data_IF_076497366935
#
_entry.id   IF_076497366935
#
_cell.length_a   1.000
_cell.length_b   1.000
_cell.length_c   1.000
_cell.angle_alpha   90.00
_cell.angle_beta   90.00
_cell.angle_gamma   90.00
#
_symmetry.space_group_name_H-M   'P 1'
#
loop_
_entity.id
_entity.type
_entity.pdbx_description
1 polymer ?
#
# COMPACT_ATOMS: atom_id res chain seq x y z
N UNK A 1 4.37 31.57 11.31
CA UNK A 1 3.13 30.52 10.77
C UNK A 1 3.44 29.88 9.68
N UNK A 2 4.31 30.09 8.69
CA UNK A 2 4.90 29.21 7.90
C UNK A 2 5.44 27.65 8.13
N UNK A 3 6.41 27.53 9.18
CA UNK A 3 7.04 26.36 9.58
C UNK A 3 5.87 25.38 10.26
N UNK A 4 4.99 25.69 11.09
CA UNK A 4 3.89 24.56 11.08
C UNK A 4 2.96 24.62 10.01
N UNK A 5 2.62 25.29 8.94
CA UNK A 5 2.32 25.03 7.64
C UNK A 5 3.23 24.25 6.97
N UNK A 6 4.48 23.61 7.07
CA UNK A 6 5.01 23.17 6.04
C UNK A 6 5.26 22.02 6.94
N UNK A 7 5.55 22.04 8.00
CA UNK A 7 5.38 20.55 9.11
C UNK A 7 3.96 20.23 8.94
N UNK A 8 3.09 20.98 8.66
CA UNK A 8 2.04 20.01 8.81
C UNK A 8 1.55 19.44 7.60
N UNK A 9 1.82 19.60 6.30
CA UNK A 9 1.98 19.30 4.63
C UNK A 9 3.15 18.04 4.58
N UNK A 10 4.13 18.18 5.10
CA UNK A 10 5.33 17.06 5.52
C UNK A 10 4.70 16.18 6.17
N UNK A 11 4.22 16.25 7.76
CA UNK A 11 3.49 15.05 8.52
C UNK A 11 2.16 14.76 7.37
N UNK A 12 1.60 15.27 6.41
CA UNK A 12 0.65 14.70 5.77
C UNK A 12 0.93 13.61 5.21
N UNK A 13 2.45 13.84 4.13
CA UNK A 13 3.05 13.47 2.69
C UNK A 13 3.69 12.07 3.70
N UNK A 14 4.35 12.01 5.32
CA UNK A 14 5.06 10.94 6.01
C UNK A 14 4.01 10.16 6.51
N UNK A 15 2.77 10.71 6.97
CA UNK A 15 1.69 9.85 7.45
C UNK A 15 1.00 9.02 6.83
N UNK A 16 0.84 9.69 5.27
CA UNK A 16 0.42 8.78 4.30
C UNK A 16 1.00 7.40 3.92
N UNK A 17 2.51 7.69 3.56
CA UNK A 17 3.60 7.30 3.46
C UNK A 17 3.46 6.30 4.35
N UNK A 18 3.37 6.44 5.58
CA UNK A 18 3.68 5.53 6.87
C UNK A 18 2.32 4.53 7.31
N UNK A 19 1.36 4.84 6.67
CA UNK A 19 0.07 3.95 6.32
C UNK A 19 0.29 3.28 5.45
N UNK A 20 0.57 3.43 4.23
CA UNK A 20 1.22 2.47 2.94
C UNK A 20 2.16 1.54 3.67
N UNK A 21 3.12 2.04 4.23
CA UNK A 21 4.45 0.71 4.27
C UNK A 21 3.83 -0.24 5.53
N UNK A 22 3.11 0.33 6.33
CA UNK A 22 2.65 -0.55 7.44
C UNK A 22 1.83 -1.37 7.03
N UNK A 23 0.58 -0.87 5.63
CA UNK A 23 -0.18 -1.61 5.30
C UNK A 23 0.23 -3.31 4.43
N UNK A 24 1.37 -2.75 3.73
CA UNK A 24 2.48 -3.63 2.97
C UNK A 24 3.63 -4.40 3.56
N UNK A 25 4.01 -3.90 4.68
CA UNK A 25 4.45 -5.01 6.26
C UNK A 25 3.46 -6.20 6.39
N UNK A 26 2.35 -5.59 6.52
CA UNK A 26 0.71 -6.36 6.97
C UNK A 26 0.68 -7.58 6.35
N UNK A 27 0.91 -6.90 4.70
CA UNK A 27 0.50 -7.63 3.73
C UNK A 27 1.39 -8.87 3.43
N UNK A 28 2.94 -8.41 3.05
CA UNK A 28 3.83 -9.18 2.99
C UNK A 28 4.03 -10.43 4.02
N UNK A 29 3.98 -10.35 5.61
CA UNK A 29 3.55 -11.03 6.38
C UNK A 29 2.50 -11.70 6.74
N UNK A 30 1.41 -11.98 5.83
CA UNK A 30 0.46 -12.33 6.09
C UNK A 30 -0.34 -12.35 7.55
N UNK A 31 -0.02 -11.11 8.33
CA UNK A 31 -0.47 -10.62 9.33
C UNK A 31 -2.26 -10.08 9.54
N UNK A 32 -2.70 -10.16 8.39
CA UNK A 32 -4.01 -9.68 8.14
C UNK A 32 -5.17 -11.41 8.44
N UNK A 33 -4.48 -12.46 8.27
CA UNK A 33 -5.66 -13.58 8.21
C UNK A 33 -5.94 -13.63 9.97
N UNK A 34 -6.64 -14.68 9.80
CA UNK A 34 -7.53 -14.98 10.84
C UNK A 34 -7.00 -14.93 12.01
N UNK A 35 -6.86 -14.27 13.43
CA UNK A 35 -8.60 -13.48 13.34
C UNK A 35 -8.14 -12.13 13.45
N UNK A 36 -7.66 -11.21 12.63
CA UNK A 36 -7.51 -10.07 12.03
C UNK A 36 -7.63 -9.34 11.07
N UNK A 37 -8.31 -10.10 10.46
CA UNK A 37 -9.52 -9.48 8.61
C UNK A 37 -9.79 -7.80 9.25
N UNK A 38 -10.97 -7.95 10.06
CA UNK A 38 -11.60 -6.73 10.85
C UNK A 38 -10.45 -5.92 10.68
N UNK A 39 -9.60 -6.17 11.50
CA UNK A 39 -8.44 -4.96 11.77
C UNK A 39 -7.76 -4.43 10.85
N UNK A 40 -7.44 -5.38 9.56
CA UNK A 40 -7.27 -5.32 8.38
C UNK A 40 -8.32 -3.98 7.78
N UNK A 41 -9.27 -4.54 7.48
CA UNK A 41 -10.55 -3.35 7.27
C UNK A 41 -10.31 -1.91 7.82
N UNK A 42 -10.13 -1.97 8.95
CA UNK A 42 -9.83 -0.65 9.75
C UNK A 42 -8.79 -0.02 9.06
N UNK A 43 -7.51 -0.67 9.22
CA UNK A 43 -6.35 -0.25 8.43
C UNK A 43 -6.75 0.37 6.99
N UNK A 44 -7.35 -0.77 6.18
CA UNK A 44 -7.57 0.14 4.94
C UNK A 44 -8.42 0.80 5.13
N UNK A 45 -9.52 1.25 5.87
CA UNK A 45 -10.72 2.00 5.76
C UNK A 45 -9.84 3.34 6.37
N UNK A 46 -9.06 3.20 6.97
CA UNK A 46 -7.81 4.48 7.38
C UNK A 46 -7.05 5.12 6.32
N UNK A 47 -6.00 4.40 5.42
CA UNK A 47 -5.93 4.62 4.50
C UNK A 47 -6.58 4.97 3.59
N UNK A 48 -7.43 4.93 3.18
CA UNK A 48 -8.84 5.29 1.95
C UNK A 48 -8.98 6.58 2.72
N UNK A 49 -9.50 6.75 3.74
CA UNK A 49 -9.37 7.99 4.26
C UNK A 49 -8.52 9.36 4.13
N UNK A 50 -7.31 8.45 4.40
CA UNK A 50 -6.44 9.25 4.43
C UNK A 50 -5.77 9.95 2.99
N UNK A 51 -6.09 9.26 2.18
CA UNK A 51 -6.43 10.00 0.68
C UNK A 51 -6.91 10.86 0.39
N UNK A 52 -8.06 10.74 1.23
CA UNK A 52 -8.80 11.54 0.77
C UNK A 52 -8.91 12.99 1.91
N UNK A 53 -8.07 12.60 2.64
CA UNK A 53 -8.32 14.09 3.77
C UNK A 53 -7.13 15.05 3.18
N UNK A 54 -5.83 14.18 2.47
CA UNK A 54 -5.12 14.51 2.21
C UNK A 54 -5.69 15.74 0.92
N UNK A 55 -6.18 15.16 0.02
CA UNK A 55 -6.99 15.73 -0.88
C UNK A 55 -7.87 16.95 -0.29
N UNK A 56 -8.42 16.85 0.12
CA UNK A 56 -9.21 17.59 1.20
C UNK A 56 -8.45 19.12 1.58
N UNK A 57 -7.35 18.64 2.49
CA UNK A 57 -6.44 19.62 2.83
C UNK A 57 -5.77 20.77 1.82
N UNK A 58 -4.79 19.83 1.18
CA UNK A 58 -4.30 20.57 0.15
C UNK A 58 -5.02 21.22 -0.71
N UNK A 59 -6.42 21.10 -1.29
CA UNK A 59 -7.85 22.06 -1.78
C UNK A 59 -7.88 23.32 -1.19
N UNK A 60 -7.63 23.11 0.30
CA UNK A 60 -7.97 24.14 1.37
C UNK A 60 -7.26 25.79 0.79
N UNK A 61 -6.40 25.92 0.45
CA UNK A 61 -5.23 27.37 0.27
C UNK A 61 -6.04 27.71 -1.08
N UNK A 62 -7.18 27.21 -1.95
CA UNK A 62 -7.14 27.86 -3.00
C UNK A 62 -6.38 28.40 -4.15
N UNK A 63 -5.26 27.83 -4.27
CA UNK A 63 -4.36 28.50 -5.17
C UNK A 63 -3.76 27.64 -6.46
N UNK A 64 -3.84 28.43 -7.38
CA UNK A 64 -3.91 27.96 -9.04
C UNK A 64 -3.60 26.42 -8.99
N UNK A 65 -2.43 25.61 -8.50
CA UNK A 65 -2.39 24.33 -8.67
C UNK A 65 -3.50 23.82 -7.96
N UNK A 66 -4.12 23.95 -6.59
CA UNK A 66 -5.20 23.04 -5.81
C UNK A 66 -6.54 23.23 -6.64
N UNK A 67 -6.71 24.78 -7.31
CA UNK A 67 -8.19 24.70 -8.17
C UNK A 67 -7.96 23.98 -8.92
N UNK A 68 -6.74 24.07 -9.93
CA UNK A 68 -6.90 23.05 -10.88
C UNK A 68 -6.82 21.83 -10.37
N UNK A 69 -6.61 20.79 -9.53
CA UNK A 69 -6.88 19.75 -9.25
C UNK A 69 -8.22 19.56 -8.75
N UNK A 70 -9.07 20.78 -8.08
CA UNK A 70 -10.06 21.03 -8.03
C UNK A 70 -11.58 20.65 -9.03
N UNK A 71 -10.71 21.14 -10.36
CA UNK A 71 -11.80 21.08 -11.83
C UNK A 71 -11.27 19.83 -12.35
N UNK A 72 -10.41 19.52 -11.95
CA UNK A 72 -10.08 17.62 -12.35
C UNK A 72 -11.59 17.17 -11.64
N UNK A 73 -11.45 17.19 -10.22
CA UNK A 73 -12.28 16.49 -9.42
C UNK A 73 -13.96 16.39 -10.18
N UNK A 74 -14.21 18.23 -10.90
CA UNK A 74 -15.11 18.29 -11.16
C UNK A 74 -15.69 17.75 -12.42
N UNK A 75 -14.48 17.92 -13.21
CA UNK A 75 -14.88 17.15 -14.29
C UNK A 75 -15.01 15.33 -14.53
N UNK A 76 -14.28 14.58 -12.84
CA UNK A 76 -14.46 13.71 -12.38
C UNK A 76 -15.71 13.21 -12.06
N UNK A 77 -16.70 13.82 -11.41
CA UNK A 77 -18.19 13.70 -11.02
C UNK A 77 -18.59 14.01 -12.60
N UNK A 78 -18.89 14.48 -13.24
CA UNK A 78 -19.13 14.67 -14.36
C UNK A 78 -19.29 13.80 -15.66
N UNK A 79 -18.55 13.00 -15.42
CA UNK A 79 -18.28 11.78 -15.72
C UNK A 79 -19.10 10.15 -15.61
N UNK A 80 -19.35 10.53 -13.98
CA UNK A 80 -20.52 9.32 -13.64
C UNK A 80 -21.56 9.66 -14.52
N UNK A 81 -22.25 8.29 -15.11
CA UNK A 81 -23.46 8.68 -16.07
C UNK A 81 -24.53 8.70 -14.83
N UNK A 82 -25.84 9.35 -15.57
CA UNK A 82 -27.17 9.34 -14.56
C UNK A 82 -26.74 10.53 -13.60
N UNK A 83 -25.92 10.28 -12.84
CA UNK A 83 -26.47 11.31 -11.50
C UNK A 83 -25.19 12.35 -11.39
N UNK A 84 -24.24 12.42 -12.27
CA UNK A 84 -22.89 12.89 -12.52
C UNK A 84 -22.94 14.80 -12.08
N UNK A 85 -24.31 15.54 -13.20
CA UNK A 85 -24.05 16.85 -13.03
C UNK A 85 -24.92 17.11 -11.11
N UNK A 86 -25.66 15.58 -11.42
CA UNK A 86 -26.08 16.63 -9.68
C UNK A 86 -25.31 15.65 -8.72
N UNK A 87 -24.43 15.34 -8.61
CA UNK A 87 -23.59 15.43 -7.92
C UNK A 87 -22.37 16.51 -7.64
N UNK A 88 -21.83 16.96 -9.05
CA UNK A 88 -21.39 18.20 -9.26
C UNK A 88 -21.92 19.43 -8.36
N UNK A 89 -23.19 19.29 -9.24
CA UNK A 89 -24.09 20.50 -8.81
C UNK A 89 -23.78 20.79 -7.09
N UNK A 90 -24.52 19.56 -6.22
CA UNK A 90 -24.65 19.20 -4.78
C UNK A 90 -22.85 20.04 -4.76
N UNK A 91 -22.22 19.19 -4.64
CA UNK A 91 -20.92 19.29 -4.06
C UNK A 91 -20.36 20.56 -4.59
N UNK A 92 -19.99 21.38 -5.52
CA UNK A 92 -19.60 22.82 -5.29
C UNK A 92 -20.66 24.20 -5.44
N UNK A 93 -21.70 23.38 -4.89
CA UNK A 93 -23.29 24.44 -4.62
C UNK A 93 -23.55 25.37 -5.66
N UNK A 94 -23.15 24.72 -7.37
CA UNK A 94 -23.53 25.39 -8.02
C UNK A 94 -22.53 25.23 -9.71
N UNK A 95 -22.36 26.21 -10.39
CA UNK A 95 -21.13 25.63 -11.59
C UNK A 95 -20.05 25.86 -10.80
N UNK A 96 -19.00 24.89 -11.16
CA UNK A 96 -17.79 25.02 -10.77
C UNK A 96 -17.07 27.03 -11.57
N UNK A 97 -16.34 27.66 -10.49
CA UNK A 97 -15.76 26.65 -9.52
C UNK A 97 -16.80 26.62 -8.26
N UNK A 98 -18.02 27.13 -7.76
CA UNK A 98 -18.83 27.28 -7.16
C UNK A 98 -18.38 27.99 -6.27
N UNK A 99 -19.49 28.47 -4.98
CA UNK A 99 -19.06 29.19 -3.37
C UNK A 99 -18.91 28.68 -2.57
N UNK A 100 -19.09 26.95 -2.38
CA UNK A 100 -19.62 26.24 -0.98
C UNK A 100 -18.53 25.14 -1.12
N UNK A 101 -17.31 25.02 -2.34
CA UNK A 101 -17.06 23.79 -2.05
C UNK A 101 -15.40 24.26 -0.97
N UNK A 102 -15.24 25.38 -0.60
CA UNK A 102 -14.04 25.49 0.52
C UNK A 102 -14.55 25.22 1.58
N UNK A 103 -15.46 25.61 2.03
CA UNK A 103 -16.44 25.88 3.06
C UNK A 103 -16.71 24.22 3.29
N UNK A 104 -17.28 23.59 2.55
CA UNK A 104 -17.50 21.96 2.75
C UNK A 104 -16.60 21.03 3.31
N UNK A 105 -14.96 21.48 2.31
CA UNK A 105 -13.64 20.71 2.34
C UNK A 105 -13.01 20.79 3.86
N UNK A 106 -13.43 22.21 4.11
CA UNK A 106 -13.36 22.61 5.40
C UNK A 106 -13.46 22.10 6.66
N UNK A 107 -14.90 21.73 6.90
CA UNK A 107 -16.14 21.15 7.83
C UNK A 107 -15.60 19.16 7.52
N UNK A 108 -15.22 19.44 6.45
CA UNK A 108 -14.67 17.56 6.27
C UNK A 108 -13.60 17.51 6.52
N UNK A 109 -12.33 18.62 6.51
CA UNK A 109 -10.81 18.09 6.94
C UNK A 109 -10.49 18.42 8.23
N UNK A 110 -11.09 19.42 8.79
CA UNK A 110 -11.01 19.56 10.35
C UNK A 110 -11.88 18.95 10.92
N UNK A 111 -12.89 18.59 10.72
CA UNK A 111 -13.72 18.02 11.58
C UNK A 111 -14.45 16.46 11.51
N UNK A 112 -15.16 16.06 9.95
CA UNK A 112 -15.66 15.72 10.24
C UNK A 112 -14.54 14.00 9.73
N UNK A 113 -13.78 13.76 8.46
CA UNK A 113 -12.73 13.08 8.42
C UNK A 113 -12.02 12.45 9.73
N UNK A 114 -11.22 13.59 10.00
CA UNK A 114 -10.09 12.96 11.25
C UNK A 114 -10.97 12.64 12.03
N UNK A 115 -12.46 13.22 12.68
CA UNK A 115 -12.97 12.68 14.24
C UNK A 115 -13.32 10.86 13.62
N UNK A 116 -13.76 10.71 12.24
CA UNK A 116 -14.10 9.51 12.02
C UNK A 116 -12.30 8.34 12.05
N UNK A 117 -11.55 9.26 11.43
CA UNK A 117 -10.39 8.94 11.58
C UNK A 117 -9.41 8.25 13.22
N UNK A 118 -10.02 9.27 13.87
CA UNK A 118 -9.65 9.32 15.29
C UNK A 118 -10.47 7.47 16.10
N UNK A 119 -11.94 7.37 15.72
CA UNK A 119 -12.53 6.75 16.59
C UNK A 119 -11.95 5.36 15.47
N UNK A 120 -11.78 5.37 14.16
CA UNK A 120 -11.32 4.37 13.72
C UNK A 120 -9.80 3.75 14.36
N UNK A 121 -8.80 5.03 14.30
CA UNK A 121 -7.51 4.25 14.83
C UNK A 121 -7.83 3.71 16.79
N UNK A 122 -8.70 4.32 17.52
CA UNK A 122 -9.12 3.83 18.48
C UNK A 122 -9.37 2.50 18.35
N UNK A 123 -10.47 2.00 17.63
CA UNK A 123 -11.08 0.28 17.13
C UNK A 123 -9.70 -0.03 16.88
N UNK A 124 -9.02 0.23 15.86
CA UNK A 124 -7.90 -0.52 15.50
C UNK A 124 -6.45 -0.85 16.34
N UNK A 125 -6.80 -0.04 17.09
CA UNK A 125 -5.43 -0.37 18.21
C UNK A 125 -6.20 -0.99 19.57
N UNK A 126 -7.61 -1.15 20.06
CA UNK A 126 -8.01 -1.69 20.99
C UNK A 126 -7.87 -3.28 20.04
N UNK A 127 -8.54 -3.84 18.82
CA UNK A 127 -8.62 -4.93 18.40
C UNK A 127 -6.51 -4.79 18.16
N UNK A 128 -5.80 -4.74 17.97
CA UNK A 128 -4.14 -4.79 18.18
C UNK A 128 -3.92 -5.88 19.83
N UNK A 129 -4.52 -4.61 20.37
CA UNK A 129 -4.29 -4.78 22.05
C UNK A 129 -5.08 -6.16 22.32
N UNK A 130 -5.81 -6.68 22.22
CA UNK A 130 -7.17 -7.94 22.25
C UNK A 130 -6.69 -8.78 22.19
N UNK A 131 -6.38 -8.59 20.22
CA UNK A 131 -6.10 -10.21 19.51
C UNK A 131 -4.08 -10.50 19.96
N UNK A 132 -3.40 -9.53 20.54
CA UNK A 132 -2.27 -9.41 20.93
C UNK A 132 -1.33 -9.41 19.17
N UNK A 133 -0.20 -8.46 19.59
CA UNK A 133 0.52 -8.48 18.08
C UNK A 133 1.32 -10.22 17.83
N UNK A 134 1.63 -9.91 16.45
CA UNK A 134 1.56 -11.16 15.72
C UNK A 134 3.58 -10.98 15.99
N UNK A 135 4.04 -12.00 15.83
CA UNK A 135 5.54 -11.88 15.81
C UNK A 135 5.92 -12.92 14.66
N UNK A 136 7.37 -12.77 14.30
CA UNK A 136 7.61 -13.90 13.16
C UNK A 136 8.27 -15.02 14.09
N UNK A 137 8.05 -16.84 13.41
CA UNK A 137 8.49 -17.80 13.96
C UNK A 137 10.08 -17.78 14.51
N UNK A 138 10.39 -18.32 15.55
CA UNK A 138 11.51 -18.10 15.82
C UNK A 138 11.57 -19.27 17.48
N UNK A 139 12.92 -19.47 18.15
CA UNK A 139 12.87 -19.96 19.36
C UNK A 139 12.29 -19.59 19.91
N UNK A 140 11.00 -20.43 21.14
CA UNK A 140 10.31 -19.97 22.09
C UNK A 140 9.39 -19.50 21.87
N UNK A 141 8.96 -19.22 20.17
CA UNK A 141 7.51 -18.38 19.70
C UNK A 141 6.65 -19.19 19.03
N UNK A 142 5.53 -19.54 19.68
CA UNK A 142 4.61 -19.91 19.36
C UNK A 142 2.89 -20.00 18.84
N UNK A 143 2.54 -19.90 18.56
CA UNK A 143 0.79 -19.28 17.93
C UNK A 143 0.03 -19.28 19.33
N UNK A 144 0.44 -19.52 20.59
CA UNK A 144 -0.20 -19.39 21.98
C UNK A 144 0.37 -18.32 22.77
N UNK A 145 1.68 -18.23 22.58
CA UNK A 145 2.58 -16.68 23.35
C UNK A 145 3.08 -15.59 22.53
N UNK A 146 3.32 -14.92 22.78
CA UNK A 146 4.32 -13.46 22.43
C UNK A 146 5.27 -13.06 23.27
N UNK A 147 6.53 -13.31 22.51
CA UNK A 147 7.78 -13.17 23.17
C UNK A 147 8.23 -12.02 22.94
N UNK A 148 8.25 -11.01 23.89
CA UNK A 148 9.07 -9.67 23.43
C UNK A 148 9.36 -9.51 25.02
N UNK A 149 9.29 -7.88 24.85
CA UNK A 149 10.25 -6.70 26.20
C UNK A 149 8.33 -6.43 26.61
N UNK A 150 8.45 -6.27 28.14
CA UNK A 150 7.55 -5.84 28.24
C UNK A 150 6.60 -4.29 27.71
N UNK A 151 5.36 -3.60 27.89
CA UNK A 151 5.07 -2.19 27.53
C UNK A 151 5.74 -1.45 28.32
N UNK A 152 5.94 -1.52 29.70
CA UNK A 152 6.73 -0.73 30.43
C UNK A 152 7.71 -1.25 31.32
N UNK A 153 8.59 -0.43 30.80
CA UNK A 153 9.46 0.83 31.21
C UNK A 153 9.34 0.18 29.39
N UNK A 154 9.58 -0.76 28.51
CA UNK A 154 10.66 -0.69 27.24
C UNK A 154 10.23 -0.13 26.11
N UNK A 155 8.99 -0.48 25.48
CA UNK A 155 8.26 -0.69 24.85
C UNK A 155 7.85 1.39 24.51
N UNK A 156 7.45 1.79 25.58
CA UNK A 156 7.30 2.99 25.76
C UNK A 156 8.35 3.73 25.58
N UNK A 157 9.26 4.12 26.02
CA UNK A 157 10.83 4.43 25.95
C UNK A 157 10.82 4.17 24.62
N UNK A 158 11.01 3.11 24.00
CA UNK A 158 11.36 3.26 22.51
C UNK A 158 10.26 3.97 21.65
N UNK A 159 9.25 3.87 21.88
CA UNK A 159 7.85 4.57 21.13
C UNK A 159 7.66 6.06 21.02
N UNK A 160 8.20 6.57 22.45
CA UNK A 160 8.42 7.87 22.87
C UNK A 160 9.73 8.54 21.84
N UNK A 161 10.97 7.52 22.44
CA UNK A 161 12.17 7.99 21.26
C UNK A 161 11.96 7.70 20.21
N UNK A 162 11.04 6.68 19.31
CA UNK A 162 10.66 6.98 18.08
C UNK A 162 9.75 7.81 17.35
N UNK A 163 8.75 8.65 18.43
CA UNK A 163 8.05 9.68 18.25
C UNK A 163 9.08 11.21 18.30
N UNK A 164 9.94 11.44 18.99
CA UNK A 164 10.78 12.34 18.80
C UNK A 164 11.75 12.69 17.97
N UNK A 165 12.61 11.39 17.28
CA UNK A 165 13.12 11.09 15.72
C UNK A 165 12.55 11.94 14.79
N UNK A 166 10.65 10.92 14.59
CA UNK A 166 9.99 11.30 13.70
C UNK A 166 9.79 13.08 13.44
N UNK A 167 9.96 13.45 14.94
CA UNK A 167 8.81 14.69 14.87
C UNK A 167 10.54 15.91 14.61
N UNK A 168 11.44 15.30 15.22
CA UNK A 168 12.97 16.13 14.70
C UNK A 168 13.10 15.93 13.02
N UNK A 169 12.75 14.94 12.31
CA UNK A 169 12.88 14.80 10.98
C UNK A 169 12.25 15.71 10.62
N UNK A 170 10.90 15.25 11.00
CA UNK A 170 10.06 16.32 10.34
C UNK A 170 9.83 17.77 10.58
N UNK A 171 10.62 18.32 11.15
CA UNK A 171 10.95 19.75 11.89
C UNK A 171 12.24 20.32 11.28
N UNK A 172 13.22 19.51 10.69
CA UNK A 172 13.91 19.99 10.26
C UNK A 172 14.09 20.00 8.17
N UNK A 173 12.87 18.97 8.17
CA UNK A 173 12.29 18.76 6.73
C UNK A 173 11.72 19.92 6.48
N UNK A 174 10.93 20.32 7.29
CA UNK A 174 9.83 21.62 7.06
C UNK A 174 10.58 23.06 7.60
N UNK A 175 11.70 23.17 7.50
CA UNK A 175 12.72 24.44 7.91
C UNK A 175 13.94 24.39 6.81
N UNK A 176 13.91 22.98 6.12
CA UNK A 176 14.97 23.50 4.92
C UNK A 176 14.50 23.05 3.54
N UNK A 177 13.34 22.17 3.78
CA UNK A 177 12.82 21.89 2.32
C UNK A 177 11.25 22.52 2.33
N UNK A 178 11.26 23.26 1.51
CA UNK A 178 10.03 24.47 1.36
C UNK A 178 8.64 23.10 0.24
N UNK A 179 7.20 23.33 0.78
CA UNK A 179 6.51 22.17 0.42
C UNK A 179 5.36 23.66 0.02
N UNK A 180 4.89 23.03 -1.08
CA UNK A 180 3.19 23.97 -1.08
C UNK A 180 4.01 25.20 -1.01
N UNK A 181 4.27 25.91 -1.70
CA UNK A 181 4.80 27.50 -1.54
C UNK A 181 3.57 28.40 -2.41
N UNK A 182 2.33 28.53 -1.55
CA UNK A 182 0.60 28.74 -2.35
C UNK A 182 1.83 30.43 -2.67
N UNK A 183 2.45 31.21 -1.88
CA UNK A 183 1.98 32.74 -2.84
C UNK A 183 3.40 32.51 -4.30
N UNK A 184 3.69 31.59 -4.48
CA UNK A 184 4.21 31.19 -6.30
C UNK A 184 3.22 31.05 -6.76
N UNK A 185 2.31 30.43 -6.54
CA UNK A 185 1.20 29.83 -7.33
C UNK A 185 0.36 31.37 -7.71
N UNK A 186 0.02 32.29 -6.50
CA UNK A 186 -1.34 33.09 -6.61
C UNK A 186 -2.68 32.36 -6.62
N UNK A 187 -3.43 33.10 -6.40
CA UNK A 187 -4.84 32.94 -5.53
C UNK A 187 -5.37 32.01 -7.35
N UNK A 188 -6.32 31.07 -6.98
CA UNK A 188 -7.00 30.11 -7.94
C UNK A 188 -7.40 31.30 -8.92
N UNK A 189 -7.63 30.91 -10.13
CA UNK A 189 -8.69 31.84 -11.40
C UNK A 189 -8.47 30.41 -12.34
N UNK A 190 -10.00 31.06 -13.11
CA UNK A 190 -10.39 29.93 -14.01
C UNK A 190 -10.04 30.08 -15.12
N UNK A 191 -9.72 31.14 -15.86
CA UNK A 191 -8.56 31.56 -16.79
C UNK A 191 -7.49 31.07 -16.61
N UNK A 192 -6.81 31.07 -15.93
CA UNK A 192 -5.41 30.34 -15.71
C UNK A 192 -5.37 28.96 -15.21
N UNK A 193 -3.88 28.60 -15.14
CA UNK A 193 -3.14 26.75 -15.33
C UNK A 193 -1.81 27.36 -15.17
N UNK A 194 -1.48 26.69 -13.99
CA UNK A 194 0.18 26.11 -13.83
C UNK A 194 0.66 25.00 -15.21
N UNK A 195 1.83 25.10 -14.84
CA UNK A 195 2.57 23.82 -15.65
C UNK A 195 2.90 22.78 -14.52
N UNK A 196 3.10 21.78 -14.72
CA UNK A 196 3.49 20.69 -13.66
C UNK A 196 2.00 20.65 -12.59
N UNK A 197 1.08 20.81 -13.16
CA UNK A 197 -0.36 20.76 -11.99
C UNK A 197 -0.13 19.37 -11.94
N UNK A 198 0.22 18.66 -11.05
CA UNK A 198 -0.09 17.28 -10.64
C UNK A 198 -0.52 17.35 -8.86
N UNK A 199 -1.08 16.27 -8.56
CA UNK A 199 -1.40 15.97 -6.89
C UNK A 199 -0.44 15.22 -6.22
N UNK A 200 -0.66 16.00 -4.84
CA UNK A 200 0.61 14.96 -4.05
C UNK A 200 0.64 13.60 -4.40
N UNK A 201 1.91 12.88 -4.18
CA UNK A 201 2.60 11.79 -4.48
C UNK A 201 1.50 10.89 -4.55
N UNK A 202 0.68 10.48 -3.18
CA UNK A 202 0.21 9.72 -2.73
C UNK A 202 -1.63 9.84 -3.75
N UNK A 203 -1.63 10.89 -4.86
CA UNK A 203 -2.88 11.12 -5.28
C UNK A 203 -2.54 10.48 -7.03
N UNK A 204 -1.07 10.69 -6.99
CA UNK A 204 -0.47 10.73 -8.61
C UNK A 204 -0.88 9.40 -9.64
N UNK A 205 -1.19 8.38 -8.45
CA UNK A 205 -1.60 7.27 -9.14
C UNK A 205 -2.98 7.57 -10.18
N UNK A 206 -4.30 8.00 -9.60
CA UNK A 206 -5.20 8.45 -10.26
C UNK A 206 -5.47 9.59 -10.78
N UNK A 207 -4.12 10.28 -10.97
CA UNK A 207 -3.78 11.40 -11.88
C UNK A 207 -3.30 10.56 -13.49
N UNK A 208 -2.48 9.58 -12.85
CA UNK A 208 -1.65 8.62 -14.11
C UNK A 208 -2.79 8.07 -14.86
N UNK A 209 -4.10 7.35 -14.20
CA UNK A 209 -4.83 6.56 -14.73
C UNK A 209 -5.68 7.46 -15.72
N UNK A 210 -5.62 8.83 -15.03
CA UNK A 210 -6.68 9.36 -16.59
C UNK A 210 -5.51 9.81 -17.67
N UNK A 211 -4.24 10.31 -17.27
CA UNK A 211 -3.52 10.51 -18.46
C UNK A 211 -2.80 9.76 -19.15
N UNK A 212 -2.71 8.51 -19.09
CA UNK A 212 -2.85 7.73 -19.85
C UNK A 212 -3.99 6.66 -20.66
N UNK A 213 -4.97 7.28 -20.13
CA UNK A 213 -6.24 6.45 -20.52
C UNK A 213 -6.63 7.43 -21.96
N UNK A 214 -6.91 6.57 -22.89
CA UNK A 214 -7.64 6.91 -24.56
C UNK A 214 -8.51 7.66 -24.44
N UNK A 215 -8.51 8.70 -25.12
CA UNK A 215 -10.13 9.48 -24.77
C UNK A 215 -11.04 9.12 -25.94
N UNK A 216 -11.60 8.03 -25.37
CA UNK A 216 -12.77 7.05 -25.87
C UNK A 216 -13.78 7.67 -24.72
N UNK A 217 -14.90 7.97 -26.16
CA UNK A 217 -16.68 8.59 -25.82
C UNK A 217 -17.61 7.63 -26.45
N UNK A 218 -18.58 7.96 -25.61
CA UNK A 218 -19.64 7.10 -26.44
C UNK A 218 -20.88 8.30 -26.50
N UNK A 219 -21.33 8.29 -27.52
CA UNK A 219 -22.55 9.13 -27.88
C UNK A 219 -23.63 8.73 -28.09
N UNK A 220 -24.70 8.67 -27.28
CA UNK A 220 -25.72 7.81 -27.63
C UNK A 220 -27.31 8.74 -27.06
N UNK A 221 -28.50 8.76 -27.60
CA UNK A 221 -29.77 9.73 -27.45
C UNK A 221 -29.40 10.45 -27.03
N UNK A 222 -28.81 11.24 -27.73
CA UNK A 222 -28.47 12.93 -27.15
C UNK A 222 -27.60 12.95 -25.73
N UNK A 223 -27.28 12.44 -25.52
CA UNK A 223 -25.85 12.15 -24.13
C UNK A 223 -24.87 11.81 -24.62
N UNK A 224 -23.67 12.33 -23.68
CA UNK A 224 -22.22 11.75 -23.94
C UNK A 224 -21.67 10.95 -22.82
N UNK A 225 -20.98 9.30 -22.95
CA UNK A 225 -20.35 8.79 -21.65
C UNK A 225 -18.85 9.19 -22.19
N UNK A 226 -18.16 9.96 -21.41
CA UNK A 226 -16.49 10.29 -21.55
C UNK A 226 -16.04 9.23 -20.68
N UNK A 227 -15.79 7.80 -21.50
CA UNK A 227 -14.93 6.80 -21.36
C UNK A 227 -13.82 6.71 -20.71
N UNK A 228 -13.15 7.74 -21.04
CA UNK A 228 -11.74 8.52 -21.03
C UNK A 228 -11.57 9.05 -19.44
N UNK A 229 -12.50 9.49 -19.16
CA UNK A 229 -12.55 9.75 -17.56
C UNK A 229 -13.23 8.88 -16.74
N UNK A 230 -14.18 8.48 -17.01
CA UNK A 230 -15.21 7.57 -16.08
C UNK A 230 -14.46 6.18 -15.72
N UNK A 231 -13.37 5.33 -17.09
CA UNK A 231 -12.94 4.58 -16.52
C UNK A 231 -12.10 4.33 -15.43
N UNK A 232 -11.12 5.41 -15.23
CA UNK A 232 -10.07 5.96 -14.41
C UNK A 232 -10.43 6.00 -13.24
N UNK A 233 -11.75 6.44 -12.86
CA UNK A 233 -12.38 6.61 -11.62
C UNK A 233 -13.03 5.72 -11.46
N UNK A 234 -13.40 4.61 -11.90
CA UNK A 234 -13.81 3.25 -11.61
C UNK A 234 -12.70 2.84 -11.18
N UNK A 235 -11.89 2.73 -11.95
CA UNK A 235 -10.93 1.70 -11.75
C UNK A 235 -9.48 1.98 -10.55
N UNK A 236 -9.57 3.02 -10.17
CA UNK A 236 -8.93 3.67 -8.96
C UNK A 236 -9.46 3.00 -7.97
N UNK A 237 -10.76 3.23 -7.42
CA UNK A 237 -11.73 2.88 -5.99
C UNK A 237 -11.29 1.47 -6.18
N UNK A 238 -11.60 0.74 -7.36
CA UNK A 238 -11.66 -0.53 -7.07
C UNK A 238 -9.94 -1.71 -7.02
N UNK A 239 -9.12 -1.26 -7.44
CA UNK A 239 -8.30 -1.67 -7.31
C UNK A 239 -7.80 -1.31 -5.52
N UNK A 240 -7.66 -0.09 -5.07
CA UNK A 240 -8.35 0.23 -3.47
C UNK A 240 -9.04 -0.66 -3.04
N UNK A 241 -10.24 -0.69 -2.96
CA UNK A 241 -10.94 -2.32 -2.67
C UNK A 241 -10.76 -3.45 -2.90
N UNK A 242 -9.86 -4.12 -3.79
CA UNK A 242 -9.19 -5.19 -4.26
C UNK A 242 -7.93 -5.48 -2.87
N UNK A 243 -7.74 -4.57 -2.41
CA UNK A 243 -6.70 -4.31 -1.46
C UNK A 243 -7.34 -4.76 0.09
N UNK A 244 -8.20 -3.64 0.14
CA UNK A 244 -9.42 -4.10 1.46
C UNK A 244 -10.13 -5.88 1.79
N UNK A 245 -10.48 -6.01 0.53
CA UNK A 245 -11.11 -7.70 0.43
C UNK A 245 -9.61 -8.76 0.41
N UNK A 246 -8.53 -8.33 0.14
CA UNK A 246 -7.67 -9.23 -0.52
C UNK A 246 -7.17 -10.62 0.63
N UNK A 247 -7.74 -9.96 2.29
CA UNK A 247 -7.29 -11.30 3.52
C UNK A 247 -9.00 -12.33 2.98
N UNK A 248 -10.20 -11.95 2.39
CA UNK A 248 -11.01 -13.02 2.11
C UNK A 248 -11.14 -13.33 1.32
N UNK A 249 -10.40 -12.90 0.14
CA UNK A 249 -9.74 -13.72 -1.41
C UNK A 249 -8.63 -14.65 -1.31
N UNK A 250 -7.66 -14.59 -0.37
CA UNK A 250 -6.77 -14.96 0.02
C UNK A 250 -7.52 -16.71 1.02
N UNK A 251 -8.06 -15.88 1.79
CA UNK A 251 -8.42 -17.18 2.86
C UNK A 251 -9.16 -18.04 1.81
N UNK A 252 -10.60 -17.63 1.13
CA UNK A 252 -11.28 -18.27 0.26
C UNK A 252 -9.98 -19.33 -0.57
N UNK A 253 -8.83 -19.06 -1.23
CA UNK A 253 -8.13 -19.62 -2.65
C UNK A 253 -7.49 -20.57 -1.77
N UNK A 254 -7.11 -20.38 -0.42
CA UNK A 254 -5.99 -21.35 -0.23
C UNK A 254 -6.83 -22.37 0.99
N UNK A 255 -8.46 -22.24 1.01
CA UNK A 255 -8.79 -22.78 2.61
C UNK A 255 -8.50 -22.32 3.67
N UNK A 256 -7.94 -21.17 4.08
CA UNK A 256 -6.87 -20.93 5.33
C UNK A 256 -7.83 -20.43 5.90
N UNK A 257 -9.05 -21.41 7.21
CA UNK A 257 -9.37 -21.12 7.94
C UNK A 257 -8.60 -21.03 9.45
N UNK A 258 -7.18 -21.34 9.80
CA UNK A 258 -6.80 -21.82 10.79
C UNK A 258 -6.38 -20.14 11.43
N UNK A 259 -6.57 -20.08 12.58
CA UNK A 259 -5.86 -18.71 13.44
C UNK A 259 -4.44 -18.70 13.48
N UNK A 260 -4.27 -17.55 12.86
CA UNK A 260 -2.52 -17.52 12.91
C UNK A 260 -1.66 -16.09 13.97
N UNK A 261 -1.15 -16.36 14.20
CA UNK A 261 -0.26 -15.24 15.40
C UNK A 261 1.30 -15.26 15.05
N UNK A 262 1.65 -16.66 14.53
CA UNK A 262 3.14 -16.09 13.97
C UNK A 262 2.62 -15.73 12.13
N UNK A 263 3.85 -15.15 12.01
CA UNK A 263 3.95 -14.17 10.72
C UNK A 263 4.75 -14.99 9.67
N UNK A 264 4.55 -15.31 8.33
CA UNK A 264 4.98 -15.50 7.09
C UNK A 264 6.18 -14.79 6.87
N UNK A 265 7.16 -15.42 6.64
CA UNK A 265 8.36 -14.83 6.11
C UNK A 265 7.87 -14.74 4.57
N UNK A 266 7.80 -13.46 4.12
CA UNK A 266 7.22 -13.20 2.40
C UNK A 266 7.51 -14.29 1.55
N UNK A 267 9.36 -14.69 1.34
CA UNK A 267 9.27 -15.14 0.51
C UNK A 267 8.62 -16.93 0.60
N UNK A 268 8.02 -17.13 2.16
CA UNK A 268 6.93 -18.27 1.79
C UNK A 268 5.80 -18.45 1.31
N UNK A 269 5.65 -16.90 0.61
CA UNK A 269 4.23 -17.16 0.45
C UNK A 269 4.25 -16.58 -0.88
N UNK A 270 5.13 -17.42 -1.95
CA UNK A 270 5.63 -16.36 -3.44
C UNK A 270 4.45 -15.63 -3.89
N UNK A 271 3.35 -16.41 -4.09
CA UNK A 271 2.05 -15.94 -4.95
C UNK A 271 1.95 -14.35 -4.37
N UNK A 272 1.42 -14.41 -3.14
CA UNK A 272 1.07 -13.23 -2.34
C UNK A 272 2.12 -11.59 -2.40
N UNK A 273 3.16 -12.67 -2.39
CA UNK A 273 4.70 -11.78 -2.38
C UNK A 273 4.45 -11.11 -3.79
N UNK A 274 4.14 -11.68 -5.06
CA UNK A 274 4.66 -11.55 -6.17
C UNK A 274 2.90 -10.22 -6.20
N UNK A 275 1.63 -10.33 -5.81
CA UNK A 275 1.03 -9.70 -6.17
C UNK A 275 1.45 -8.26 -5.26
N UNK A 276 1.91 -7.86 -4.35
CA UNK A 276 2.34 -6.99 -3.58
C UNK A 276 3.26 -6.26 -4.15
N UNK A 277 4.30 -6.56 -4.88
CA UNK A 277 5.15 -6.28 -5.41
C UNK A 277 4.92 -5.83 -6.72
N UNK A 278 4.13 -6.75 -7.69
CA UNK A 278 3.20 -6.57 -8.76
C UNK A 278 2.14 -5.01 -8.78
N UNK A 279 1.58 -4.88 -7.74
CA UNK A 279 0.58 -3.90 -7.19
C UNK A 279 1.55 -2.45 -6.84
N UNK A 280 2.70 -2.78 -6.14
CA UNK A 280 3.46 -1.64 -5.86
C UNK A 280 4.41 -1.07 -7.57
N UNK A 281 4.35 -2.04 -8.36
CA UNK A 281 5.45 -1.54 -9.23
C UNK A 281 3.94 -0.58 -10.24
N UNK A 282 2.84 -1.72 -10.01
CA UNK A 282 1.87 -0.59 -10.86
C UNK A 282 1.78 0.74 -10.16
N UNK A 283 2.02 0.96 -8.97
CA UNK A 283 1.59 1.73 -8.57
C UNK A 283 2.99 3.02 -8.87
N UNK A 284 4.09 2.79 -8.88
CA UNK A 284 5.39 3.27 -8.97
C UNK A 284 4.92 4.15 -10.94
N UNK A 285 4.87 2.71 -11.43
CA UNK A 285 4.08 3.37 -13.06
C UNK A 285 3.33 4.36 -13.33
N UNK A 286 2.51 4.24 -12.53
CA UNK A 286 1.49 5.59 -12.78
C UNK A 286 1.70 6.56 -12.20
N UNK A 287 2.26 6.45 -11.11
CA UNK A 287 3.10 7.95 -10.31
C UNK A 287 4.01 8.69 -11.58
N UNK A 288 4.57 7.48 -11.92
CA UNK A 288 5.69 8.66 -13.21
C UNK A 288 4.46 9.10 -14.47
N UNK A 289 3.35 8.34 -14.59
CA UNK A 289 2.31 8.48 -15.55
C UNK A 289 1.70 10.33 -15.30
N UNK A 290 1.59 10.17 -14.04
CA UNK A 290 0.68 11.72 -13.46
C UNK A 290 1.87 12.59 -13.02
N UNK A 291 2.84 12.42 -13.67
CA UNK A 291 4.70 12.94 -13.71
C UNK A 291 4.35 12.94 -14.88
N UNK A 292 4.03 13.00 -16.25
CA UNK A 292 4.44 12.75 -17.79
C UNK A 292 5.22 14.06 -17.82
N UNK A 293 4.50 15.23 -17.36
CA UNK A 293 5.22 16.53 -18.33
C UNK A 293 6.33 17.06 -17.09
N UNK A 294 6.42 16.50 -16.32
CA UNK A 294 7.36 16.57 -15.41
C UNK A 294 9.06 15.90 -15.91
N UNK A 295 8.28 14.50 -16.23
CA UNK A 295 9.40 13.42 -16.78
C UNK A 295 9.79 13.83 -18.44
N UNK A 296 8.62 13.89 -18.80
CA UNK A 296 9.06 14.60 -20.36
C UNK A 296 10.18 15.79 -20.19
N UNK A 297 9.82 16.70 -19.70
CA UNK A 297 10.86 17.94 -19.36
C UNK A 297 12.11 17.68 -18.93
N UNK A 298 11.91 17.20 -17.86
CA UNK A 298 13.49 16.55 -17.26
C UNK A 298 14.26 15.68 -18.05
N UNK A 299 13.88 14.51 -18.88
CA UNK A 299 14.34 13.64 -19.35
C UNK A 299 14.84 13.84 -20.85
N UNK A 300 14.13 15.32 -21.44
CA UNK A 300 14.13 15.99 -22.85
C UNK A 300 13.61 14.87 -23.56
N UNK A 301 12.33 13.82 -23.22
CA UNK A 301 11.50 13.33 -23.98
C UNK A 301 10.58 14.22 -24.78
N UNK A 302 9.58 13.40 -25.81
CA UNK A 302 8.09 13.89 -25.99
C UNK A 302 6.78 13.18 -25.00
N UNK A 303 6.10 14.01 -24.37
CA UNK A 303 4.96 13.82 -23.71
C UNK A 303 4.36 12.40 -24.28
N UNK A 304 4.53 12.28 -25.71
CA UNK A 304 4.10 10.88 -26.70
C UNK A 304 4.94 9.80 -26.35
N UNK A 305 6.02 9.76 -25.82
CA UNK A 305 6.32 9.00 -26.01
C UNK A 305 6.57 8.32 -24.52
N UNK A 306 6.22 9.43 -23.62
CA UNK A 306 6.10 9.10 -22.20
C UNK A 306 4.66 8.37 -22.01
N UNK A 307 3.84 9.33 -22.45
CA UNK A 307 2.37 8.14 -22.25
C UNK A 307 2.51 6.84 -22.83
N UNK A 308 2.65 6.72 -24.19
CA UNK A 308 3.09 5.41 -24.52
C UNK A 308 3.92 4.21 -23.95
N UNK A 309 4.83 4.83 -23.22
CA UNK A 309 5.82 4.10 -22.53
C UNK A 309 4.87 3.61 -21.43
N UNK A 310 4.33 4.63 -20.39
CA UNK A 310 3.33 4.05 -19.12
C UNK A 310 2.17 3.59 -19.83
N UNK A 311 1.63 3.43 -21.10
CA UNK A 311 0.55 2.87 -21.30
C UNK A 311 1.04 1.26 -21.80
N UNK A 312 2.03 0.78 -22.05
CA UNK A 312 2.53 -0.30 -22.52
C UNK A 312 2.83 -1.13 -20.75
N UNK A 313 3.54 -0.05 -19.97
CA UNK A 313 4.01 -0.36 -18.88
C UNK A 313 3.25 -0.71 -17.74
N UNK A 314 1.97 -0.07 -17.55
CA UNK A 314 1.20 -0.70 -16.86
C UNK A 314 0.79 -2.13 -16.53
N UNK A 315 0.83 -2.53 -17.72
CA UNK A 315 0.88 -4.14 -18.15
C UNK A 315 1.83 -4.81 -18.00
N UNK A 316 2.90 -4.24 -18.85
CA UNK A 316 4.11 -5.11 -18.76
C UNK A 316 4.71 -5.23 -17.22
N UNK A 317 5.13 -4.21 -16.93
CA UNK A 317 6.32 -3.72 -15.73
C UNK A 317 5.21 -4.66 -14.02
N UNK A 318 4.13 -4.91 -14.14
CA UNK A 318 2.95 -5.63 -12.73
C UNK A 318 3.59 -6.72 -13.50
N UNK A 319 3.19 -7.44 -14.60
CA UNK A 319 3.37 -8.94 -14.64
C UNK A 319 5.03 -9.52 -14.91
N UNK A 320 5.88 -8.78 -15.62
CA UNK A 320 7.00 -9.09 -15.23
C UNK A 320 7.58 -9.18 -13.83
N UNK A 321 7.06 -8.15 -12.98
CA UNK A 321 8.00 -8.21 -11.67
C UNK A 321 6.97 -9.20 -10.78
N UNK A 322 5.55 -9.70 -11.01
CA UNK A 322 5.23 -10.75 -10.45
C UNK A 322 5.66 -12.13 -10.95
N UNK A 323 6.06 -11.93 -12.14
CA UNK A 323 7.05 -13.69 -12.71
C UNK A 323 8.55 -13.46 -11.94
N UNK A 324 9.26 -12.59 -11.81
CA UNK A 324 10.36 -12.18 -10.89
C UNK A 324 10.30 -12.42 -9.85
N UNK A 325 9.36 -11.80 -9.19
CA UNK A 325 9.23 -11.82 -7.50
C UNK A 325 8.87 -13.06 -7.53
N UNK A 326 7.87 -13.58 -7.89
CA UNK A 326 7.96 -15.64 -7.65
C UNK A 326 9.15 -16.14 -7.83
N UNK A 327 9.85 -15.90 -8.52
CA UNK A 327 10.78 -16.94 -9.13
C UNK A 327 12.21 -16.76 -8.18
N UNK A 328 11.90 -15.15 -7.55
CA UNK A 328 13.14 -15.06 -6.82
C UNK A 328 12.71 -15.54 -5.56
N UNK A 329 11.70 -15.36 -4.85
CA UNK A 329 11.04 -16.29 -3.59
C UNK A 329 10.86 -17.50 -3.48
N UNK A 330 11.19 -18.33 -4.89
CA UNK A 330 11.32 -19.58 -4.76
C UNK A 330 12.94 -20.24 -4.62
N UNK A 331 13.82 -19.42 -5.33
CA UNK A 331 15.02 -19.54 -5.33
C UNK A 331 15.15 -19.03 -3.64
N UNK A 332 14.63 -18.35 -3.22
CA UNK A 332 15.19 -18.16 -1.61
C UNK A 332 14.48 -19.32 -0.84
N UNK A 333 13.80 -20.11 -1.26
CA UNK A 333 13.00 -20.97 -0.66
C UNK A 333 14.34 -22.37 -0.80
N UNK A 334 14.35 -22.33 -2.39
CA UNK A 334 15.88 -23.27 -2.41
C UNK A 334 16.96 -23.31 -1.64
N UNK A 335 17.23 -21.73 -1.48
CA UNK A 335 18.28 -21.58 -0.75
C UNK A 335 18.61 -22.36 1.07
N UNK A 336 17.16 -21.41 1.14
CA UNK A 336 16.71 -21.85 2.89
C UNK A 336 16.70 -23.60 2.70
N UNK A 337 16.16 -23.96 2.06
CA UNK A 337 16.38 -25.91 2.47
C UNK A 337 17.69 -26.20 1.59
N UNK A 338 18.96 -25.72 1.33
CA UNK A 338 20.10 -26.21 0.81
C UNK A 338 20.76 -26.21 2.38
N UNK A 339 20.94 -24.67 3.04
CA UNK A 339 21.31 -24.12 3.99
C UNK A 339 20.59 -25.40 5.08
N UNK A 340 19.33 -26.01 5.10
CA UNK A 340 18.77 -27.01 6.11
C UNK A 340 19.70 -28.46 5.85
N UNK A 341 19.80 -28.73 4.66
CA UNK A 341 20.28 -29.95 4.26
C UNK A 341 21.68 -30.46 4.61
N UNK A 342 22.78 -29.06 3.90
CA UNK A 342 23.78 -29.24 4.08
C UNK A 342 24.47 -28.22 4.89
N UNK A 343 24.06 -27.63 5.62
CA UNK A 343 24.68 -26.54 6.46
C UNK A 343 25.10 -25.12 6.10
N UNK A 344 25.56 -24.41 6.67
CA UNK A 344 26.51 -23.09 5.80
C UNK A 344 27.45 -23.18 5.34
N UNK A 345 27.91 -22.66 4.48
CA UNK A 345 29.07 -22.98 3.51
C UNK A 345 30.18 -21.83 4.88
N UNK A 346 31.49 -22.79 4.27
CA UNK A 346 32.24 -22.11 5.55
C UNK A 346 33.48 -21.02 4.30
N UNK A 347 33.84 -21.52 3.06
CA UNK A 347 34.68 -21.00 2.16
C UNK A 347 35.61 -21.54 2.29
N UNK A 348 36.15 -22.58 3.23
CA UNK A 348 36.76 -23.76 3.07
C UNK A 348 36.63 -24.75 2.61
N UNK A 349 37.66 -24.53 1.33
CA UNK A 349 37.51 -25.62 0.53
C UNK A 349 38.78 -26.62 0.75
N UNK A 350 38.68 -27.95 1.21
CA UNK A 350 39.12 -28.90 1.56
C UNK A 350 39.49 -30.42 -0.03
N UNK A 351 40.88 -30.65 -0.15
CA UNK A 351 41.33 -31.36 -1.03
C UNK A 351 41.69 -33.08 -0.27
N UNK A 352 40.55 -33.78 -0.46
CA UNK A 352 40.63 -35.41 -0.48
C UNK A 352 41.68 -36.06 -1.20
N UNK A 353 42.22 -36.97 -0.39
CA UNK A 353 43.66 -38.12 -0.42
C UNK A 353 43.21 -38.23 -1.81
N UNK A 354 42.11 -38.61 -2.96
CA UNK A 354 41.88 -39.28 -4.05
C UNK A 354 41.43 -38.20 -5.08
N UNK A 355 41.76 -36.80 -4.47
CA UNK A 355 42.16 -35.20 -5.50
C UNK A 355 40.48 -34.32 -5.55
N UNK A 356 39.71 -35.15 -5.20
CA UNK A 356 38.49 -34.17 -5.33
C UNK A 356 38.43 -33.44 -4.12
N UNK A 357 37.67 -32.02 -4.65
CA UNK A 357 37.44 -30.84 -3.62
C UNK A 357 35.97 -30.79 -2.87
N UNK A 358 36.23 -30.59 -1.36
CA UNK A 358 34.64 -29.99 -0.66
C UNK A 358 34.97 -29.24 -0.65
N UNK A 359 33.88 -28.51 -0.04
CA UNK A 359 33.73 -27.29 0.47
C UNK A 359 33.32 -27.95 2.40
N UNK A 360 33.68 -27.82 2.95
CA UNK A 360 33.48 -27.83 4.47
C UNK A 360 32.39 -26.99 5.13
N UNK A 361 31.53 -27.55 5.05
CA UNK A 361 29.62 -27.19 5.66
C UNK A 361 29.90 -26.61 7.44
N UNK A 362 29.06 -26.05 7.40
CA UNK A 362 28.73 -25.67 9.12
C UNK A 362 27.66 -25.98 9.64
N UNK A 363 26.94 -26.95 10.16
CA UNK A 363 25.55 -27.24 10.60
C UNK A 363 24.84 -26.15 11.27
N UNK A 364 23.77 -25.62 10.75
CA UNK A 364 22.97 -24.72 11.59
C UNK A 364 22.99 -24.74 12.43
N UNK A 365 23.00 -23.92 13.68
CA UNK A 365 22.24 -23.66 14.76
C UNK A 365 20.55 -24.42 15.37
N UNK A 366 20.07 -24.99 16.24
CA UNK A 366 19.28 -25.60 16.12
C UNK A 366 17.88 -24.09 16.09
N UNK A 367 18.19 -22.69 16.74
CA UNK A 367 17.48 -21.41 16.68
C UNK A 367 17.23 -21.62 14.77
N UNK A 368 17.92 -21.17 13.89
CA UNK A 368 18.06 -21.19 12.96
C UNK A 368 17.57 -22.60 12.24
N UNK A 369 17.50 -23.56 12.39
CA UNK A 369 17.01 -24.50 11.57
C UNK A 369 15.44 -24.39 11.86
N UNK A 370 14.96 -24.54 13.13
CA UNK A 370 13.88 -23.87 13.50
C UNK A 370 12.88 -22.88 12.80
N UNK A 371 13.58 -21.63 12.52
CA UNK A 371 12.72 -20.64 11.86
C UNK A 371 13.21 -21.10 10.32
N UNK A 372 13.86 -21.48 9.65
CA UNK A 372 13.90 -22.36 8.40
C UNK A 372 12.31 -23.20 8.25
N UNK A 373 12.52 -24.12 9.12
CA UNK A 373 11.49 -24.77 8.48
C UNK A 373 10.18 -24.85 9.56
N UNK A 374 9.69 -24.04 10.49
CA UNK A 374 8.67 -23.28 10.60
C UNK A 374 7.64 -22.77 9.83
N UNK A 375 7.59 -23.18 8.62
CA UNK A 375 6.09 -22.93 7.88
C UNK A 375 6.32 -24.21 6.80
N UNK A 376 4.30 -24.11 6.92
CA UNK A 376 3.89 -25.19 5.89
C UNK A 376 4.40 -25.20 4.31
N UNK A 377 4.18 -26.52 3.91
CA UNK A 377 4.81 -26.43 2.58
C UNK A 377 3.85 -26.71 1.30
N UNK A 378 3.33 -26.36 0.87
CA UNK A 378 3.23 -26.45 -0.37
C UNK A 378 3.66 -28.30 -1.03
N UNK A 379 2.34 -29.11 -0.52
CA UNK A 379 2.55 -30.31 -1.03
C UNK A 379 2.45 -31.43 0.21
N UNK A 380 2.76 -30.90 1.33
CA UNK A 380 2.06 -31.66 2.34
C UNK A 380 0.43 -31.87 2.63
N UNK A 381 -0.21 -32.39 1.85
CA UNK A 381 -1.38 -32.89 1.72
C UNK A 381 -0.99 -33.92 2.13
N UNK A 382 -1.27 -34.53 3.52
CA UNK A 382 -1.13 -36.07 3.78
C UNK A 382 -2.38 -36.77 3.41
N UNK A 383 -2.11 -37.00 2.51
CA UNK A 383 -2.87 -38.54 2.06
C UNK A 383 -3.72 -39.04 3.39
N UNK A 384 -4.98 -38.21 3.70
CA UNK A 384 -5.88 -38.83 5.15
C UNK A 384 -5.97 -40.06 4.68
N UNK A 385 -4.91 -40.93 4.72
CA UNK A 385 -4.94 -42.70 4.59
C UNK A 385 -6.41 -42.95 5.24
N UNK A 386 -7.82 -43.15 4.59
CA UNK A 386 -9.11 -43.73 5.04
C UNK A 386 -8.61 -44.99 6.03
N UNK A 387 -7.71 -45.13 6.80
CA UNK A 387 -8.15 -46.65 7.89
C UNK A 387 -7.81 -45.95 9.21
N UNK A 388 -8.74 -45.25 9.70
CA UNK A 388 -9.45 -45.46 10.99
C UNK A 388 -10.52 -45.56 11.49
N UNK A 389 -11.27 -46.36 10.77
CA UNK A 389 -12.62 -46.72 11.08
C UNK A 389 -11.96 -47.56 12.52
N UNK A 390 -11.72 -47.34 13.66
CA UNK A 390 -12.41 -47.59 14.90
C UNK A 390 -13.85 -48.79 15.07
N UNK A 391 -13.91 -49.69 15.44
CA UNK A 391 -15.05 -50.21 15.61
C UNK A 391 -16.09 -50.00 17.13
N UNK A 392 -16.10 -49.14 16.83
CA UNK A 392 -16.85 -49.45 18.00
C UNK A 392 -17.63 -51.55 18.48
N UNK A 393 -17.00 -51.50 20.32
CA UNK A 393 -17.02 -52.48 20.97
C UNK A 393 -17.38 -51.86 21.91
N UNK A 394 -18.47 -52.14 22.42
CA UNK A 394 -19.51 -52.38 23.66
C UNK A 394 -18.80 -51.65 25.19
N UNK A 395 -19.33 -50.95 26.04
CA UNK A 395 -19.53 -50.89 27.31
C UNK A 395 -20.53 -50.38 27.76
#
# INVERSE_FOLDING_TARGET
GLLIRQLHHWAALVFVAGMLTHMMRHFFTGSFRKPREVNWLFGWLLLFLGLFEGLFGYSLPDDLLSGTGLRFVHGALLSVPIVGTYLAMFLFGGEYPGDDIVARLYSLHVLLVPGVMAALIVVHVLLVVYHKHTQFAGPGRTERNVVGAPFMPVYLAKAGGFFFLVFGVLALMAAVATINPVWSYGPYRADQVSTGAQPDWYLGFAEGLVRIMPGWEITLWGHTLVLGVFIPIVVFPLLLLFIGVYPFLEARFTADRHEHHLLDRPRNRPVRTAIGAAWISLYLVLLAGGGNDIVATRLHLSINTVTWAVRIAVFAVPAAVFVVTRRICLGLQLRDRELVLHGRETGVIKRLPHGEYVEVHEPLDQARLHTLTAHERPGELVLRNGHDRTPEQSG
#
